data_IF_419727904841
#
_entry.id   IF_419727904841
#
_cell.length_a   1.000
_cell.length_b   1.000
_cell.length_c   1.000
_cell.angle_alpha   90.00
_cell.angle_beta   90.00
_cell.angle_gamma   90.00
#
_symmetry.space_group_name_H-M   'P 1'
#
loop_
_entity.id
_entity.type
_entity.pdbx_description
1 polymer ?
#
# COMPACT_ATOMS: atom_id res chain seq x y z
N UNK A 1 19.25 -15.75 -8.63
CA UNK A 1 20.20 -17.08 -8.73
C UNK A 1 21.33 -16.68 -9.22
N UNK A 2 22.34 -17.04 -9.02
CA UNK A 2 23.71 -17.07 -10.08
C UNK A 2 24.11 -18.46 -10.40
N UNK A 3 24.30 -18.99 -11.21
CA UNK A 3 24.38 -20.26 -12.37
C UNK A 3 26.00 -20.23 -12.96
N UNK A 4 26.98 -20.88 -12.44
CA UNK A 4 28.36 -20.62 -13.10
C UNK A 4 28.69 -22.64 -13.81
N UNK A 5 29.14 -21.79 -15.00
CA UNK A 5 29.82 -23.30 -15.60
C UNK A 5 30.82 -23.96 -14.36
N UNK A 6 30.97 -25.19 -13.84
CA UNK A 6 31.79 -25.86 -13.65
C UNK A 6 32.34 -26.92 -14.88
N UNK A 7 34.03 -26.48 -15.31
CA UNK A 7 35.00 -27.42 -16.22
C UNK A 7 35.84 -28.37 -15.11
N UNK A 8 36.41 -29.41 -15.44
CA UNK A 8 37.36 -30.47 -15.23
C UNK A 8 38.82 -29.77 -15.19
N UNK A 9 39.74 -30.05 -14.90
CA UNK A 9 40.67 -29.78 -15.11
C UNK A 9 41.42 -29.84 -16.45
N UNK A 10 40.98 -30.39 -17.63
CA UNK A 10 41.16 -30.30 -18.54
C UNK A 10 40.59 -29.45 -19.76
N UNK A 11 39.53 -28.64 -19.10
CA UNK A 11 38.65 -27.55 -19.51
C UNK A 11 36.85 -28.42 -19.86
N UNK A 12 37.07 -29.15 -19.91
CA UNK A 12 36.10 -30.14 -20.26
C UNK A 12 34.39 -29.84 -19.48
N UNK A 13 33.50 -29.67 -19.84
CA UNK A 13 32.01 -29.21 -19.61
C UNK A 13 32.05 -30.13 -17.68
N UNK A 14 31.75 -30.58 -16.55
CA UNK A 14 31.31 -31.51 -15.71
C UNK A 14 30.21 -30.91 -14.93
N UNK A 15 29.49 -30.17 -14.75
CA UNK A 15 28.47 -29.46 -14.43
C UNK A 15 28.18 -28.35 -14.41
N UNK A 16 26.96 -27.58 -13.57
CA UNK A 16 26.41 -26.18 -13.56
C UNK A 16 26.42 -26.55 -11.87
N UNK A 17 26.86 -25.48 -11.25
CA UNK A 17 26.55 -24.88 -9.51
C UNK A 17 25.75 -23.55 -9.50
N UNK A 18 24.38 -23.91 -9.19
CA UNK A 18 23.91 -22.91 -8.83
C UNK A 18 24.11 -22.27 -7.35
N UNK A 19 24.13 -21.24 -6.77
CA UNK A 19 23.73 -20.33 -5.88
C UNK A 19 22.70 -19.77 -5.65
N UNK A 20 21.41 -20.45 -5.12
CA UNK A 20 19.77 -19.63 -4.81
C UNK A 20 20.24 -18.91 -3.49
N UNK A 21 19.83 -17.73 -3.02
CA UNK A 21 20.04 -17.20 -1.55
C UNK A 21 18.29 -16.78 -1.48
N UNK A 22 17.60 -17.80 -0.22
CA UNK A 22 16.27 -17.47 0.27
C UNK A 22 16.31 -15.90 0.94
N UNK A 23 15.53 -14.91 0.01
CA UNK A 23 15.52 -13.99 0.77
C UNK A 23 13.95 -13.56 0.98
N UNK A 24 13.28 -14.44 1.52
CA UNK A 24 11.70 -14.51 1.58
C UNK A 24 11.44 -13.31 3.02
N UNK A 25 12.37 -13.87 4.26
CA UNK A 25 11.80 -12.62 5.41
C UNK A 25 12.61 -11.49 5.02
N UNK A 26 13.80 -11.03 4.41
CA UNK A 26 14.53 -9.84 3.65
C UNK A 26 12.65 -9.31 3.43
N UNK A 27 12.53 -10.02 1.72
CA UNK A 27 11.26 -9.36 1.55
C UNK A 27 10.16 -8.48 2.56
N UNK A 28 9.66 -9.76 2.79
CA UNK A 28 8.57 -9.49 4.43
C UNK A 28 8.68 -8.23 5.24
N UNK A 29 9.72 -8.60 5.32
CA UNK A 29 10.42 -7.10 6.34
C UNK A 29 10.21 -5.78 5.73
N UNK A 30 10.87 -5.76 4.42
CA UNK A 30 10.90 -4.68 3.53
C UNK A 30 9.51 -4.11 2.98
N UNK A 31 8.73 -4.78 2.53
CA UNK A 31 7.15 -4.83 2.54
C UNK A 31 6.27 -4.24 3.60
N UNK A 32 6.77 -4.56 5.57
CA UNK A 32 5.95 -4.43 5.98
C UNK A 32 6.88 -2.80 6.30
N UNK A 33 8.30 -2.68 6.06
CA UNK A 33 8.60 -1.21 6.31
C UNK A 33 7.61 -0.15 5.30
N UNK A 34 8.07 -0.64 3.80
CA UNK A 34 7.08 0.05 3.08
C UNK A 34 5.71 0.37 3.23
N UNK A 35 4.76 -0.27 4.23
CA UNK A 35 3.79 -0.50 4.20
C UNK A 35 3.26 0.57 5.62
N UNK A 36 4.40 0.45 6.33
CA UNK A 36 4.55 1.69 7.30
C UNK A 36 5.07 2.96 7.07
N UNK A 37 5.92 3.11 6.67
CA UNK A 37 6.02 4.50 6.18
C UNK A 37 4.58 5.17 5.13
N UNK A 38 3.82 3.92 4.70
CA UNK A 38 3.07 5.05 3.61
C UNK A 38 1.33 4.68 4.21
N UNK A 39 1.24 3.74 4.95
CA UNK A 39 0.07 3.77 5.55
C UNK A 39 -0.35 4.43 6.83
N UNK A 40 -1.22 4.96 7.29
CA UNK A 40 -1.60 5.41 8.70
C UNK A 40 -1.69 4.02 9.68
N UNK A 41 -0.95 4.14 10.89
CA UNK A 41 -0.98 3.16 11.42
C UNK A 41 -2.47 2.38 12.41
N UNK A 42 -3.27 3.50 13.02
CA UNK A 42 -4.51 3.54 13.08
C UNK A 42 -5.58 2.87 12.02
N UNK A 43 -5.67 3.68 11.02
CA UNK A 43 -6.79 3.14 9.80
C UNK A 43 -6.28 2.18 8.89
N UNK A 44 -4.76 1.81 8.64
CA UNK A 44 -4.56 1.48 7.61
C UNK A 44 -5.16 1.74 6.29
N UNK A 45 -4.85 3.00 6.77
CA UNK A 45 -5.34 3.62 5.03
C UNK A 45 -4.23 4.47 4.60
N UNK A 46 -4.17 4.86 3.38
CA UNK A 46 -2.38 5.57 2.81
C UNK A 46 -2.87 6.60 3.42
N UNK A 47 -1.82 7.41 3.92
CA UNK A 47 -1.15 8.29 4.66
C UNK A 47 -1.50 9.37 3.82
N UNK A 48 -0.80 10.75 3.98
CA UNK A 48 -0.51 12.05 3.45
C UNK A 48 0.39 11.88 2.29
N UNK A 49 1.02 11.19 2.14
CA UNK A 49 2.42 10.78 1.67
C UNK A 49 2.27 10.34 0.67
N UNK A 50 1.67 8.99 0.42
CA UNK A 50 1.04 8.25 -0.58
C UNK A 50 -0.59 8.59 -0.80
N UNK A 51 -1.47 9.23 -0.16
CA UNK A 51 -2.45 9.76 -0.95
C UNK A 51 -2.01 10.65 -2.05
N UNK A 52 -0.99 12.03 -1.59
CA UNK A 52 0.03 12.92 -2.72
C UNK A 52 -0.01 12.40 -3.86
N UNK A 53 0.95 11.17 -3.35
CA UNK A 53 1.91 10.64 -4.58
C UNK A 53 0.62 10.00 -5.73
N UNK A 54 -0.15 9.09 -5.43
CA UNK A 54 -1.26 8.74 -6.14
C UNK A 54 -2.02 9.85 -6.43
N UNK A 55 -2.58 11.25 -6.19
CA UNK A 55 -3.00 12.00 -6.66
C UNK A 55 -2.17 12.99 -8.04
N UNK A 56 -0.85 13.15 -7.48
CA UNK A 56 -0.35 13.01 -8.68
C UNK A 56 -0.04 12.71 -9.76
N UNK A 57 -0.34 11.26 -9.66
CA UNK A 57 -0.52 9.97 -10.77
C UNK A 57 -1.87 10.34 -11.40
N UNK A 58 -2.80 10.70 -10.71
CA UNK A 58 -3.86 10.53 -11.14
C UNK A 58 -4.57 11.92 -11.89
N UNK A 59 -4.03 13.32 -11.43
CA UNK A 59 -4.12 14.25 -12.22
C UNK A 59 -3.07 13.91 -13.49
N UNK A 60 -2.02 13.38 -13.82
CA UNK A 60 -1.29 13.56 -14.83
C UNK A 60 -2.20 12.39 -16.00
N UNK A 61 -2.80 11.39 -15.43
CA UNK A 61 -3.64 10.60 -16.37
C UNK A 61 -5.00 11.28 -16.71
N UNK A 62 -5.63 12.14 -15.73
CA UNK A 62 -6.50 12.61 -16.10
C UNK A 62 -6.39 13.78 -17.28
N UNK A 63 -5.18 14.44 -17.19
CA UNK A 63 -4.56 15.37 -18.20
C UNK A 63 -4.76 14.67 -19.72
N UNK A 64 -3.87 13.72 -19.62
CA UNK A 64 -3.29 12.85 -20.85
C UNK A 64 -4.72 12.75 -21.71
N UNK A 65 -5.56 11.75 -20.55
CA UNK A 65 -7.12 11.48 -21.26
C UNK A 65 -7.96 12.11 -21.32
N UNK A 66 -7.89 13.60 -21.00
CA UNK A 66 -9.02 14.41 -20.94
C UNK A 66 -10.28 14.16 -20.25
N UNK A 67 -10.38 12.90 -19.16
CA UNK A 67 -11.12 13.05 -18.54
C UNK A 67 -11.11 14.14 -17.07
N UNK A 68 -12.08 14.19 -16.49
CA UNK A 68 -12.19 15.04 -15.37
C UNK A 68 -11.95 14.11 -13.78
N UNK A 69 -11.44 14.31 -13.05
CA UNK A 69 -10.77 14.50 -11.85
C UNK A 69 -11.67 15.12 -10.61
N UNK A 70 -12.15 14.37 -9.67
CA UNK A 70 -12.61 14.95 -8.43
C UNK A 70 -12.06 14.34 -7.76
N UNK A 71 -11.64 15.12 -6.51
CA UNK A 71 -11.04 14.76 -4.86
C UNK A 71 -11.88 15.27 -4.07
N UNK A 72 -12.78 14.60 -3.25
CA UNK A 72 -13.39 14.36 -2.11
C UNK A 72 -12.71 14.78 -0.15
N UNK A 73 -12.93 15.90 0.37
CA UNK A 73 -12.35 15.20 2.23
C UNK A 73 -13.47 14.76 3.01
N UNK A 74 -13.68 13.98 3.62
CA UNK A 74 -14.54 13.98 4.77
C UNK A 74 -13.90 14.36 6.07
N UNK A 75 -15.00 15.07 6.85
CA UNK A 75 -14.65 14.91 8.47
C UNK A 75 -15.36 14.62 9.37
N UNK A 76 -15.28 14.14 10.35
CA UNK A 76 -16.29 13.51 11.75
C UNK A 76 -16.65 14.88 12.62
N UNK A 77 -17.90 14.84 12.27
CA UNK A 77 -18.62 16.37 13.11
C UNK A 77 -18.31 16.00 14.44
N UNK A 78 -17.94 17.01 15.14
CA UNK A 78 -17.73 16.97 17.08
C UNK A 78 -16.72 15.72 17.27
N UNK A 79 -15.18 15.26 16.47
CA UNK A 79 -14.44 14.37 16.55
C UNK A 79 -14.08 14.62 17.94
N UNK A 80 -13.59 16.23 18.43
CA UNK A 80 -13.22 16.53 19.35
C UNK A 80 -13.54 16.60 20.80
N UNK A 81 -14.94 16.51 20.64
CA UNK A 81 -15.65 16.57 22.09
C UNK A 81 -15.76 14.97 22.29
N UNK A 82 -15.95 14.07 21.41
CA UNK A 82 -16.29 12.29 21.59
C UNK A 82 -14.39 12.29 22.55
N UNK A 83 -13.43 12.69 22.05
CA UNK A 83 -11.89 12.49 22.34
C UNK A 83 -12.05 12.87 23.62
N UNK A 84 -12.70 14.13 24.48
CA UNK A 84 -12.47 14.93 25.37
C UNK A 84 -13.71 14.22 26.27
N UNK A 85 -14.57 13.69 25.93
CA UNK A 85 -15.70 13.04 26.59
C UNK A 85 -15.73 11.65 26.93
N UNK A 86 -15.30 11.06 25.94
CA UNK A 86 -14.85 9.66 26.11
C UNK A 86 -13.48 9.09 26.32
N UNK A 87 -12.72 9.77 25.56
CA UNK A 87 -11.08 9.50 25.52
C UNK A 87 -10.97 8.85 24.06
N UNK A 88 -9.43 9.23 23.90
CA UNK A 88 -9.00 9.16 22.71
C UNK A 88 -9.01 7.54 22.28
N UNK A 89 -9.07 6.52 23.12
CA UNK A 89 -9.62 5.19 22.57
C UNK A 89 -10.74 4.76 22.29
N UNK A 90 -11.47 5.42 21.71
CA UNK A 90 -13.15 5.83 21.72
C UNK A 90 -13.09 6.49 20.37
N UNK A 91 -12.33 7.43 20.14
CA UNK A 91 -12.00 7.86 18.78
C UNK A 91 -11.28 7.19 18.29
N UNK A 92 -10.10 6.93 18.41
CA UNK A 92 -9.81 5.44 17.65
C UNK A 92 -10.42 4.45 17.06
N UNK A 93 -11.14 4.26 18.01
CA UNK A 93 -12.26 3.18 17.10
C UNK A 93 -13.00 3.59 16.50
N UNK A 94 -13.65 4.49 16.70
CA UNK A 94 -14.62 5.40 15.63
C UNK A 94 -13.75 5.43 14.24
N UNK A 95 -12.09 6.32 14.38
CA UNK A 95 -11.49 6.37 13.12
C UNK A 95 -11.63 5.15 12.22
N UNK A 96 -11.35 4.03 12.86
CA UNK A 96 -11.15 2.77 12.28
C UNK A 96 -12.48 2.35 11.35
N UNK A 97 -13.22 2.41 12.09
CA UNK A 97 -14.65 1.37 11.92
C UNK A 97 -15.38 2.76 10.63
N UNK A 98 -15.51 3.82 10.72
CA UNK A 98 -15.30 5.10 9.57
C UNK A 98 -14.37 4.40 8.30
N UNK A 99 -13.45 4.07 8.31
CA UNK A 99 -12.10 3.95 7.67
C UNK A 99 -12.50 2.56 7.27
N UNK A 100 -12.70 1.67 7.53
CA UNK A 100 -13.44 0.18 7.23
C UNK A 100 -14.35 0.16 6.29
N UNK A 101 -15.47 1.28 6.96
CA UNK A 101 -16.99 0.76 6.23
C UNK A 101 -16.55 1.97 5.00
N UNK A 102 -15.82 2.85 4.65
CA UNK A 102 -15.12 3.40 3.68
C UNK A 102 -14.29 2.90 2.36
N UNK A 103 -13.76 1.70 2.88
CA UNK A 103 -12.70 0.53 1.66
C UNK A 103 -13.91 -0.02 1.97
N UNK A 104 -14.51 -0.46 2.09
CA UNK A 104 -16.16 -1.47 2.00
C UNK A 104 -16.65 -0.70 0.99
N UNK A 105 -17.26 0.45 1.06
CA UNK A 105 -17.94 1.32 -0.07
C UNK A 105 -17.06 1.58 -1.58
N UNK A 106 -16.02 1.58 -1.40
CA UNK A 106 -15.25 2.16 -2.50
C UNK A 106 -14.97 0.77 -3.40
N UNK A 107 -14.92 -0.69 -2.58
CA UNK A 107 -14.26 -2.40 -3.58
C UNK A 107 -16.24 -2.09 -4.39
N UNK A 108 -17.19 -1.37 -3.83
CA UNK A 108 -18.44 -1.89 -4.38
C UNK A 108 -18.29 -0.80 -5.36
N UNK A 109 -17.69 0.42 -5.84
CA UNK A 109 -17.96 1.68 -6.12
C UNK A 109 -17.35 1.49 -7.96
N UNK A 110 -16.04 0.86 -7.53
CA UNK A 110 -15.63 -0.02 -8.38
C UNK A 110 -15.77 -0.95 -9.47
N UNK A 111 -16.42 -1.66 -8.71
CA UNK A 111 -17.32 -3.29 -9.56
C UNK A 111 -18.08 -2.43 -10.25
N UNK A 112 -18.80 -1.63 -9.78
CA UNK A 112 -20.04 -0.65 -10.58
C UNK A 112 -19.78 -0.22 -12.16
N UNK A 113 -18.47 0.56 -11.65
CA UNK A 113 -17.94 1.25 -13.14
C UNK A 113 -17.26 0.30 -13.96
N UNK A 114 -17.14 -1.19 -13.93
CA UNK A 114 -16.28 -1.71 -15.01
C UNK A 114 -17.60 -2.40 -16.21
N UNK A 115 -18.92 -1.82 -16.25
CA UNK A 115 -19.87 -1.75 -17.39
C UNK A 115 -19.76 -0.51 -18.39
#
# INVERSE_FOLDING_TARGET
MSVSLQKDSSGKPRGFRGISRDITERKKIEQQLNHLATHDLLTGLPNRMLFMDRLQVAITQSRRNKNKLAVMMLDIDNFKDINDTLGHMVGDKILQEVSNGYIASKRYCCQAGRR
#
